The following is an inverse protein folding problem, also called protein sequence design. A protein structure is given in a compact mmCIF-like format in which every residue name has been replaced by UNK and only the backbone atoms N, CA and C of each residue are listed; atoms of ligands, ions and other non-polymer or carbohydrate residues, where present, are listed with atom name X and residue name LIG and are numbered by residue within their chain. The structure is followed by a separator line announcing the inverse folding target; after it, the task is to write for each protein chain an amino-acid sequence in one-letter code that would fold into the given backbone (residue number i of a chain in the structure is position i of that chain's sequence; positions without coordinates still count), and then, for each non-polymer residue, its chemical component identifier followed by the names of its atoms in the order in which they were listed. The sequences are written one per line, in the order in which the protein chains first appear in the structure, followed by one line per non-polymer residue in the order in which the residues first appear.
data_IF_301985861666
#
_entry.id   IF_301985861666
#
_cell.length_a   1.000
_cell.length_b   1.000
_cell.length_c   1.000
_cell.angle_alpha   90.00
_cell.angle_beta   90.00
_cell.angle_gamma   90.00
#
_symmetry.space_group_name_H-M   'P 1'
#
loop_
_entity.id
_entity.type
_entity.pdbx_description
1 polymer ?
#
# COMPACT_ATOMS: atom_id res chain seq x y z
N UNK A 1 -3.41 -22.77 -3.20
CA UNK A 1 -4.30 -22.76 -2.84
C UNK A 1 -4.61 -21.76 -1.46
N UNK A 2 -5.59 -20.67 -1.41
CA UNK A 2 -5.70 -19.46 -0.72
C UNK A 2 -6.78 -19.96 0.14
N UNK A 3 -6.09 -20.47 1.30
CA UNK A 3 -7.44 -20.60 2.58
C UNK A 3 -7.78 -19.66 2.71
N UNK A 4 -9.16 -19.47 2.76
CA UNK A 4 -9.96 -18.74 3.46
C UNK A 4 -9.86 -18.15 4.80
N UNK A 5 -8.97 -18.29 5.36
CA UNK A 5 -8.43 -18.37 7.00
C UNK A 5 -7.59 -17.11 6.90
N UNK A 6 -7.41 -16.50 5.69
CA UNK A 6 -6.03 -15.70 6.09
C UNK A 6 -6.17 -14.41 5.72
N UNK A 7 -7.30 -14.12 5.16
CA UNK A 7 -8.38 -13.12 5.00
C UNK A 7 -9.36 -13.48 6.06
N UNK A 8 -10.17 -12.90 7.33
CA UNK A 8 -11.14 -13.08 7.61
C UNK A 8 -12.29 -13.30 6.45
N UNK A 9 -12.70 -14.33 6.27
CA UNK A 9 -14.14 -14.32 4.99
C UNK A 9 -15.11 -13.02 5.61
N UNK A 10 -14.92 -12.56 6.33
CA UNK A 10 -15.86 -11.58 6.55
C UNK A 10 -15.57 -9.92 6.17
N UNK A 11 -14.10 -9.71 5.83
CA UNK A 11 -13.58 -8.18 5.40
C UNK A 11 -13.66 -8.05 4.07
N UNK A 12 -13.22 -9.06 3.61
CA UNK A 12 -13.04 -8.78 1.66
C UNK A 12 -13.17 -9.48 1.15
N UNK A 13 -13.77 -9.57 0.14
CA UNK A 13 -14.68 -10.17 -0.93
C UNK A 13 -13.62 -10.64 -1.94
N UNK A 14 -13.80 -12.04 -2.71
CA UNK A 14 -12.96 -12.77 -3.66
C UNK A 14 -13.12 -11.23 -5.06
N UNK A 15 -13.51 -10.91 -5.29
CA UNK A 15 -13.41 -10.06 -6.13
C UNK A 15 -12.52 -8.58 -5.92
N UNK A 16 -12.84 -8.15 -4.63
CA UNK A 16 -11.82 -7.07 -4.18
C UNK A 16 -10.47 -7.77 -3.98
N UNK A 17 -10.70 -9.10 -3.78
CA UNK A 17 -9.35 -9.84 -3.71
C UNK A 17 -8.19 -9.69 -5.27
N UNK A 18 -9.03 -10.18 -5.62
CA UNK A 18 -8.59 -10.36 -7.24
C UNK A 18 -8.29 -9.06 -7.78
N UNK A 19 -9.16 -8.10 -7.98
CA UNK A 19 -8.98 -6.69 -8.46
C UNK A 19 -7.54 -5.92 -7.84
N UNK A 20 -7.27 -5.79 -6.40
CA UNK A 20 -5.90 -5.58 -5.94
C UNK A 20 -4.82 -6.49 -5.84
N UNK A 21 -4.73 -7.34 -6.50
CA UNK A 21 -3.99 -8.60 -6.04
C UNK A 21 -3.19 -8.87 -4.95
N UNK A 22 -4.72 -8.93 -4.11
CA UNK A 22 -3.92 -9.70 -2.44
C UNK A 22 -2.93 -11.00 -2.51
N UNK A 23 -2.29 -11.11 -1.77
CA UNK A 23 -1.59 -12.61 -1.76
C UNK A 23 -1.31 -12.50 -0.51
N UNK A 24 -0.52 -13.93 -0.44
CA UNK A 24 0.55 -14.07 1.03
C UNK A 24 1.51 -14.69 0.86
N UNK A 25 2.59 -14.13 1.71
CA UNK A 25 4.06 -14.90 1.85
C UNK A 25 3.87 -15.80 2.77
N UNK A 26 4.51 -16.88 2.61
CA UNK A 26 4.08 -17.89 3.59
C UNK A 26 5.57 -17.25 4.87
N UNK A 27 5.57 -18.25 5.89
CA UNK A 27 6.44 -18.19 6.89
C UNK A 27 7.99 -18.54 6.69
N UNK A 28 8.12 -19.56 5.64
CA UNK A 28 9.42 -19.95 5.11
C UNK A 28 10.24 -19.32 5.26
N UNK A 29 11.70 -19.29 5.09
CA UNK A 29 12.92 -18.43 5.01
C UNK A 29 13.11 -17.48 4.15
N UNK A 30 12.95 -18.24 2.87
CA UNK A 30 13.65 -18.19 1.68
C UNK A 30 12.83 -18.36 0.62
N UNK A 31 11.60 -19.05 0.59
CA UNK A 31 10.45 -19.53 -0.33
C UNK A 31 10.37 -18.93 -1.45
N UNK A 32 10.25 -17.63 -1.26
CA UNK A 32 10.12 -16.68 -2.52
C UNK A 32 11.40 -16.62 -3.00
N UNK A 33 12.14 -16.57 -2.71
CA UNK A 33 13.57 -15.90 -3.16
C UNK A 33 14.07 -16.97 -3.91
N UNK A 34 13.85 -18.59 -3.57
CA UNK A 34 14.41 -19.86 -4.02
C UNK A 34 13.37 -20.04 -5.55
N UNK A 35 11.65 -19.95 -5.02
CA UNK A 35 10.93 -19.86 -6.39
C UNK A 35 11.49 -18.72 -7.69
N UNK A 36 11.58 -17.16 -7.16
CA UNK A 36 12.01 -16.44 -7.90
C UNK A 36 13.43 -16.94 -8.91
N UNK A 37 14.34 -17.30 -8.31
CA UNK A 37 16.01 -17.59 -8.81
C UNK A 37 15.21 -19.09 -10.02
N UNK A 38 14.98 -20.22 -9.72
CA UNK A 38 14.61 -21.29 -10.41
C UNK A 38 13.79 -20.22 -11.46
N UNK A 39 12.99 -19.76 -11.37
CA UNK A 39 12.21 -18.91 -12.28
C UNK A 39 13.24 -17.80 -13.47
N UNK A 40 14.23 -18.18 -12.72
CA UNK A 40 15.38 -17.21 -14.01
C UNK A 40 15.60 -15.26 -13.23
N UNK A 41 14.72 -15.12 -12.30
CA UNK A 41 15.04 -13.89 -11.68
C UNK A 41 16.47 -13.71 -11.12
N UNK A 42 17.07 -12.17 -11.64
CA UNK A 42 18.63 -12.25 -11.40
C UNK A 42 18.31 -11.96 -9.64
N UNK A 43 19.01 -12.57 -9.00
CA UNK A 43 19.51 -11.86 -7.20
C UNK A 43 19.24 -10.39 -6.73
N UNK A 44 20.12 -10.01 -8.12
CA UNK A 44 20.16 -8.64 -8.12
C UNK A 44 19.49 -7.51 -8.43
N UNK A 45 17.94 -7.94 -8.59
CA UNK A 45 17.01 -7.26 -8.99
C UNK A 45 15.92 -7.63 -7.63
N UNK A 46 16.19 -9.12 -6.90
CA UNK A 46 15.40 -9.11 -6.16
C UNK A 46 15.75 -8.22 -4.67
N UNK A 47 17.34 -7.94 -4.78
CA UNK A 47 17.97 -7.62 -3.59
C UNK A 47 17.51 -6.22 -3.60
N UNK A 48 17.54 -5.32 -4.97
CA UNK A 48 17.37 -4.30 -5.61
C UNK A 48 15.92 -3.78 -5.08
N UNK A 49 15.04 -4.37 -5.36
CA UNK A 49 13.42 -4.47 -4.98
C UNK A 49 13.44 -4.36 -3.67
N UNK A 50 14.06 -5.10 -3.01
CA UNK A 50 13.89 -5.34 -1.28
C UNK A 50 12.63 -6.41 -1.08
N UNK A 51 12.60 -7.11 -2.33
CA UNK A 51 11.44 -8.45 -1.73
C UNK A 51 12.79 -9.73 -1.32
N UNK A 52 13.84 -9.48 -1.33
CA UNK A 52 14.98 -10.44 -0.85
C UNK A 52 15.79 -9.36 -0.08
N UNK A 53 16.19 -10.27 0.81
CA UNK A 53 17.47 -9.37 2.19
C UNK A 53 18.43 -10.77 1.74
N UNK A 54 19.77 -9.61 1.08
CA UNK A 54 20.98 -10.11 1.27
C UNK A 54 21.66 -9.95 2.58
N UNK A 55 21.96 -10.93 3.27
CA UNK A 55 23.00 -10.90 4.76
C UNK A 55 24.42 -12.29 5.16
N UNK A 56 24.70 -11.96 5.75
CA UNK A 56 26.28 -12.71 6.23
C UNK A 56 25.43 -14.42 6.15
N UNK A 57 24.51 -14.76 6.38
CA UNK A 57 23.42 -16.10 6.59
C UNK A 57 22.71 -16.66 5.50
N UNK A 58 23.16 -15.76 4.28
CA UNK A 58 22.78 -15.57 2.98
C UNK A 58 21.36 -15.13 2.65
N UNK A 59 20.54 -15.70 1.82
CA UNK A 59 19.56 -14.83 1.09
C UNK A 59 18.10 -14.94 1.62
N UNK A 60 17.03 -14.05 2.37
CA UNK A 60 15.75 -14.21 2.71
C UNK A 60 14.51 -13.59 2.51
N UNK A 61 13.54 -14.12 2.29
CA UNK A 61 11.92 -13.57 2.25
C UNK A 61 12.26 -11.94 3.05
N UNK A 62 12.19 -11.04 2.81
CA UNK A 62 11.29 -9.51 3.42
C UNK A 62 10.23 -9.87 4.01
N UNK A 63 9.13 -10.22 3.44
CA UNK A 63 7.46 -10.59 4.09
C UNK A 63 7.16 -11.79 4.12
N UNK A 64 7.80 -12.25 5.15
CA UNK A 64 7.42 -13.56 5.48
C UNK A 64 6.06 -13.41 6.53
N UNK A 65 5.74 -14.43 6.47
CA UNK A 65 4.08 -14.25 7.03
C UNK A 65 3.50 -13.39 7.09
N UNK A 66 2.93 -12.60 6.27
CA UNK A 66 2.60 -11.59 5.53
C UNK A 66 1.16 -11.84 4.55
N UNK A 67 0.15 -11.12 4.43
CA UNK A 67 -0.81 -10.95 3.86
C UNK A 67 0.13 -9.32 2.69
N UNK A 68 -0.09 -9.57 1.56
CA UNK A 68 0.79 -8.25 0.39
C UNK A 68 -0.39 -7.60 -0.32
N UNK A 69 0.33 -6.61 -0.25
CA UNK A 69 -0.34 -5.30 -0.96
C UNK A 69 0.18 -4.45 -1.94
N UNK A 70 -0.17 -5.49 -3.01
CA UNK A 70 0.65 -4.95 -4.43
C UNK A 70 0.48 -3.30 -4.49
N UNK A 71 1.43 -2.44 -4.68
CA UNK A 71 1.29 -0.97 -4.72
C UNK A 71 1.91 -0.69 -6.25
N UNK A 72 0.89 -0.06 -6.97
CA UNK A 72 1.20 0.34 -8.41
C UNK A 72 1.39 1.57 -8.71
N UNK A 73 1.90 2.20 -9.71
CA UNK A 73 1.91 3.24 -10.09
C UNK A 73 0.57 3.67 -11.03
N UNK A 74 0.73 5.05 -11.20
CA UNK A 74 -0.28 5.61 -11.97
C UNK A 74 -1.00 4.61 -13.41
N UNK A 75 0.24 4.02 -14.35
CA UNK A 75 0.23 3.15 -15.15
C UNK A 75 -0.57 2.02 -15.09
N UNK A 76 -0.73 1.57 -13.58
CA UNK A 76 -0.77 0.03 -13.00
C UNK A 76 0.68 -0.76 -12.67
N UNK A 77 1.35 -0.63 -13.00
CA UNK A 77 2.76 -1.59 -12.87
C UNK A 77 2.71 -1.36 -11.37
N UNK A 78 2.98 -2.66 -10.98
CA UNK A 78 3.65 -2.83 -9.77
C UNK A 78 4.86 -2.30 -9.03
N UNK A 79 5.03 -1.42 -8.81
CA UNK A 79 6.54 -1.28 -7.94
C UNK A 79 7.11 -1.10 -6.68
N UNK A 80 5.83 -1.65 -6.07
CA UNK A 80 6.52 -2.25 -4.57
C UNK A 80 5.55 -3.29 -3.68
N UNK A 81 5.65 -3.96 -2.71
CA UNK A 81 4.94 -3.96 -2.05
C UNK A 81 4.68 -3.28 -0.23
N UNK A 82 3.51 -3.93 0.34
CA UNK A 82 3.14 -3.49 1.82
C UNK A 82 3.00 -4.99 2.32
N UNK A 83 3.23 -5.50 3.42
CA UNK A 83 2.84 -6.24 4.14
C UNK A 83 2.73 -6.71 5.23
N UNK A 84 1.41 -6.91 5.42
CA UNK A 84 0.65 -7.23 7.08
C UNK A 84 0.95 -8.00 7.53
N UNK A 85 1.11 -8.20 9.11
CA UNK A 85 1.46 -9.80 9.62
C UNK A 85 0.02 -9.88 9.96
N UNK A 86 0.02 -11.82 10.05
CA UNK A 86 -1.41 -12.03 10.42
C UNK A 86 -0.95 -12.52 11.86
N UNK A 87 -0.29 -12.30 12.44
CA UNK A 87 0.00 -12.90 14.06
C UNK A 87 0.30 -11.88 14.66
N UNK A 88 -0.20 -12.25 15.75
CA UNK A 88 -0.31 -11.13 17.45
C UNK A 88 1.13 -10.99 17.94
N UNK A 89 2.50 -11.33 16.85
CA UNK A 89 3.96 -10.78 17.49
C UNK A 89 3.74 -9.77 17.81
N UNK A 90 3.89 -9.38 18.69
CA UNK A 90 4.17 -7.97 19.54
C UNK A 90 5.89 -7.12 19.15
N UNK A 91 6.76 -8.33 18.92
CA UNK A 91 7.99 -8.17 18.42
C UNK A 91 8.39 -7.87 16.93
N UNK A 92 7.16 -8.32 16.16
CA UNK A 92 7.12 -7.98 14.83
C UNK A 92 6.45 -6.63 14.39
N UNK A 93 6.93 -5.44 13.06
CA UNK A 93 6.12 -4.63 12.48
C UNK A 93 4.70 -4.77 12.32
N UNK A 94 3.58 -4.54 12.41
CA UNK A 94 2.29 -4.55 12.35
C UNK A 94 2.12 -4.55 10.36
N UNK A 95 3.15 -3.82 10.54
CA UNK A 95 3.27 -3.31 8.28
C UNK A 95 4.43 -3.29 8.22
N UNK A 96 4.81 -3.70 7.46
CA UNK A 96 6.25 -3.50 6.26
C UNK A 96 5.82 -3.52 4.99
N UNK A 97 6.61 -1.94 4.62
CA UNK A 97 7.12 -2.04 3.03
C UNK A 97 8.19 -1.89 2.62
N UNK A 98 8.09 -2.20 1.06
CA UNK A 98 9.43 -2.01 0.50
C UNK A 98 10.62 -0.70 0.76
N UNK A 99 11.51 -0.70 0.39
CA UNK A 99 12.69 -0.23 0.99
C UNK A 99 12.23 0.75 -0.33
N UNK A 100 12.54 2.22 0.02
CA UNK A 100 13.05 3.00 -1.02
C UNK A 100 14.09 2.38 -2.59
N UNK A 101 13.28 2.76 -3.67
CA UNK A 101 14.27 2.06 -4.93
C UNK A 101 14.48 2.82 -5.67
N UNK A 102 15.05 2.63 -7.21
CA UNK A 102 15.18 3.57 -8.03
C UNK A 102 13.50 3.33 -8.77
N UNK A 103 12.90 2.69 -8.70
CA UNK A 103 10.89 2.67 -9.31
C UNK A 103 10.35 3.18 -8.27
N UNK A 104 10.48 3.20 -6.49
CA UNK A 104 9.29 3.24 -5.77
C UNK A 104 9.91 4.41 -4.92
N UNK A 105 9.22 5.04 -4.56
CA UNK A 105 9.52 6.14 -3.36
C UNK A 105 8.26 6.54 -2.58
N UNK A 106 8.44 5.72 -1.74
CA UNK A 106 7.10 6.45 -0.59
C UNK A 106 6.24 8.23 -0.89
N UNK A 107 7.19 8.84 -0.64
CA UNK A 107 7.11 9.93 -0.41
C UNK A 107 5.90 10.28 -1.99
N UNK A 108 6.31 9.80 -3.18
CA UNK A 108 5.70 10.57 -4.33
C UNK A 108 4.32 9.27 -4.72
N UNK A 109 4.28 8.07 -3.33
CA UNK A 109 3.03 7.59 -4.25
C UNK A 109 2.25 7.46 -2.92
N UNK A 110 0.77 7.08 -3.75
CA UNK A 110 -0.40 6.71 -3.22
C UNK A 110 -1.17 5.77 -3.27
N UNK A 111 -0.97 4.49 -2.09
CA UNK A 111 -1.61 3.26 -2.61
C UNK A 111 -3.16 3.33 -3.02
N UNK A 112 -3.46 3.07 -3.62
CA UNK A 112 -5.01 2.87 -4.51
C UNK A 112 -4.89 3.76 -5.67
N UNK A 113 -4.20 4.59 -5.87
CA UNK A 113 -4.27 5.33 -7.06
C UNK A 113 -4.77 5.04 -8.71
N UNK A 114 -3.96 4.08 -8.85
CA UNK A 114 -4.64 3.42 -9.81
C UNK A 114 -5.85 3.62 -9.99
N UNK A 115 -6.49 2.60 -9.27
CA UNK A 115 -7.80 1.95 -9.41
C UNK A 115 -8.46 3.70 -9.09
N UNK A 116 -8.42 4.59 -8.22
CA UNK A 116 -9.26 5.33 -8.10
C UNK A 116 -9.10 6.45 -9.25
N UNK A 117 -7.73 7.02 -9.96
CA UNK A 117 -7.70 7.92 -10.58
C UNK A 117 -9.30 7.91 -11.38
N UNK A 118 -9.86 7.33 -12.05
CA UNK A 118 -11.34 7.67 -12.77
C UNK A 118 -12.30 8.42 -12.08
N UNK A 119 -12.38 7.07 -11.00
CA UNK A 119 -13.36 7.39 -10.15
C UNK A 119 -12.82 9.22 -9.02
N UNK A 120 -12.00 9.48 -9.04
CA UNK A 120 -11.35 10.76 -8.55
C UNK A 120 -12.44 12.09 -9.28
N UNK A 121 -11.28 11.97 -10.53
CA UNK A 121 -11.62 12.69 -11.93
C UNK A 121 -13.37 12.36 -12.16
N UNK A 122 -13.82 11.65 -12.46
CA UNK A 122 -15.54 11.32 -12.22
C UNK A 122 -16.44 12.38 -10.90
N UNK A 123 -16.10 11.90 -9.68
CA UNK A 123 -16.35 12.62 -8.36
C UNK A 123 -16.09 14.15 -8.42
N UNK A 124 -15.40 14.60 -9.15
CA UNK A 124 -14.44 15.58 -8.84
C UNK A 124 -14.04 15.72 -7.00
N UNK A 125 -13.39 14.75 -6.50
CA UNK A 125 -13.35 14.13 -4.95
C UNK A 125 -12.53 13.42 -4.47
N UNK A 126 -11.48 13.70 -4.03
CA UNK A 126 -10.37 12.38 -3.44
C UNK A 126 -10.63 12.36 -1.98
N UNK A 127 -10.77 11.17 -1.51
CA UNK A 127 -10.67 10.50 -0.02
C UNK A 127 -9.39 10.12 0.11
N UNK A 128 -8.94 10.71 0.99
CA UNK A 128 -7.43 10.61 1.75
C UNK A 128 -8.08 9.63 3.13
N UNK A 129 -7.29 8.30 3.14
CA UNK A 129 -7.71 7.64 4.27
C UNK A 129 -5.80 6.82 4.80
N UNK A 130 -5.87 6.51 5.91
CA UNK A 130 -4.61 5.86 6.32
C UNK A 130 -3.58 4.84 5.61
N UNK A 131 -4.66 3.85 5.56
CA UNK A 131 -3.88 2.80 4.91
C UNK A 131 -4.23 0.67 4.07
N UNK A 132 -3.82 0.34 3.97
CA UNK A 132 -4.16 0.12 2.77
C UNK A 132 -5.13 -0.92 2.76
N UNK A 133 -5.55 -1.47 3.98
CA UNK A 133 -7.48 -1.98 4.01
C UNK A 133 -8.70 -1.23 4.32
N UNK A 134 -8.62 0.33 4.18
CA UNK A 134 -9.05 1.34 4.46
C UNK A 134 -9.49 1.50 2.76
N UNK A 135 -8.63 1.50 1.84
CA UNK A 135 -8.58 1.78 0.42
C UNK A 135 -9.78 0.92 0.13
N UNK A 136 -9.28 -0.23 0.28
CA UNK A 136 -9.63 -1.36 -0.32
C UNK A 136 -11.30 -2.02 0.64
N UNK A 137 -11.60 -1.61 1.58
CA UNK A 137 -12.69 -1.51 2.20
C UNK A 137 -13.83 -0.47 1.65
N UNK A 138 -13.06 0.71 1.26
CA UNK A 138 -13.78 1.69 0.51
C UNK A 138 -14.14 1.28 -1.01
N UNK A 139 -13.27 0.63 -1.64
CA UNK A 139 -13.31 0.45 -2.98
C UNK A 139 -14.85 -0.39 -2.95
N UNK A 140 -14.59 -2.01 -2.23
CA UNK A 140 -15.32 -2.87 -1.68
C UNK A 140 -17.00 -2.09 -1.88
N UNK A 141 -17.06 -1.14 -1.06
CA UNK A 141 -18.50 -0.64 -0.84
C UNK A 141 -18.55 0.48 -1.95
N UNK A 142 -17.94 0.60 -3.22
CA UNK A 142 -18.21 1.49 -4.02
C UNK A 142 -17.66 2.63 -3.67
N UNK A 143 -17.09 2.86 -3.06
CA UNK A 143 -16.43 4.22 -2.77
C UNK A 143 -14.84 4.46 -3.57
N UNK A 144 -15.03 4.39 -5.02
CA UNK A 144 -13.34 4.13 -5.68
C UNK A 144 -12.27 5.55 -5.62
N UNK A 145 -13.02 6.35 -5.38
CA UNK A 145 -12.27 7.51 -5.75
C UNK A 145 -11.72 8.22 -3.96
N UNK A 146 -10.95 7.00 -3.44
CA UNK A 146 -10.08 7.00 -2.62
C UNK A 146 -9.01 6.51 -2.28
N UNK A 147 -7.77 7.07 -1.80
CA UNK A 147 -5.87 6.68 -1.94
C UNK A 147 -5.90 6.43 -0.45
N UNK A 148 -4.45 6.21 -0.24
CA UNK A 148 -3.94 5.92 1.10
C UNK A 148 -2.33 6.59 1.17
N UNK A 149 -1.95 7.02 1.98
CA UNK A 149 -0.71 7.59 2.31
C UNK A 149 0.33 6.31 2.85
N UNK A 150 -0.07 5.23 2.86
CA UNK A 150 0.16 3.71 3.27
C UNK A 150 1.66 3.83 4.00
N UNK A 151 1.29 4.31 5.67
CA UNK A 151 2.58 4.00 6.14
C UNK A 151 3.52 5.24 6.75
N UNK A 152 3.43 6.72 5.80
CA UNK A 152 4.22 7.74 5.80
C UNK A 152 3.09 8.48 5.95
N UNK A 153 3.53 9.88 7.33
CA UNK A 153 3.02 11.08 6.65
C UNK A 153 2.92 11.76 5.75
N UNK A 154 1.44 12.18 5.36
CA UNK A 154 0.79 12.48 3.83
C UNK A 154 2.23 13.89 3.27
N UNK A 155 2.54 13.90 2.12
CA UNK A 155 3.56 14.55 1.52
C UNK A 155 2.76 15.62 0.90
N UNK A 156 3.82 16.50 0.29
CA UNK A 156 3.54 17.91 -0.81
C UNK A 156 3.66 17.03 -1.71
N UNK A 157 4.30 16.32 -3.09
CA UNK A 157 4.35 14.88 -3.88
C UNK A 157 2.74 14.46 -3.94
N UNK A 158 2.74 13.76 -2.88
CA UNK A 158 1.48 12.97 -2.77
C UNK A 158 0.27 13.60 -2.98
N UNK A 159 -0.10 15.01 -2.11
CA UNK A 159 -0.71 15.76 -2.43
C UNK A 159 -1.11 16.61 -4.07
N UNK A 160 0.43 16.87 -4.70
CA UNK A 160 0.45 17.21 -6.39
C UNK A 160 0.12 16.25 -6.92
N UNK A 161 0.43 14.46 -6.71
CA UNK A 161 -0.30 13.85 -7.76
C UNK A 161 -2.17 13.83 -7.65
N UNK A 162 -2.70 14.05 -6.07
CA UNK A 162 -4.28 14.02 -6.44
C UNK A 162 -4.62 16.00 -7.01
N UNK A 163 -3.85 16.57 -6.91
CA UNK A 163 -4.10 17.70 -7.38
C UNK A 163 -4.01 17.94 -9.24
N UNK A 164 -3.42 16.95 -9.19
CA UNK A 164 -4.06 16.40 -11.22
C UNK A 164 -5.11 16.07 -11.34
N UNK A 165 -6.18 15.51 -10.34
CA UNK A 165 -6.96 14.59 -10.80
C UNK A 165 -8.12 15.24 -10.19
N UNK A 166 -8.34 16.39 -8.82
CA UNK A 166 -8.74 17.22 -8.49
C UNK A 166 -8.25 17.92 -7.42
N UNK A 167 -9.10 19.26 -7.25
CA UNK A 167 -9.00 20.10 -6.27
C UNK A 167 -9.43 19.77 -5.14
N UNK A 168 -10.07 19.16 -5.34
CA UNK A 168 -11.15 18.85 -3.75
C UNK A 168 -10.65 17.38 -3.28
N UNK A 169 -10.17 17.62 -1.76
CA UNK A 169 -9.86 16.54 -1.04
C UNK A 169 -10.64 16.56 0.74
N UNK A 170 -11.03 15.26 0.57
CA UNK A 170 -12.13 14.91 2.04
C UNK A 170 -10.74 13.95 2.86
N UNK A 171 -10.59 14.36 4.01
CA UNK A 171 -9.27 13.43 4.88
C UNK A 171 -10.46 12.41 5.52
N UNK A 172 -9.98 11.52 5.72
CA UNK A 172 -10.93 10.43 6.83
C UNK A 172 -9.57 9.29 7.74
N UNK A 173 -9.01 9.77 8.38
CA UNK A 173 -8.35 9.25 9.16
C UNK A 173 -8.96 8.87 10.62
N UNK A 174 -8.15 7.88 11.49
CA UNK A 174 -8.84 7.43 12.75
C UNK A 174 -9.20 8.24 13.79
N UNK A 175 -9.92 8.39 14.75
CA UNK A 175 -10.08 9.32 15.56
C UNK A 175 -9.36 9.29 16.93
N UNK A 176 -8.23 8.75 17.07
CA UNK A 176 -7.18 8.37 18.06
C UNK A 176 -6.33 9.38 17.91
N UNK A 177 -5.65 9.91 18.85
CA UNK A 177 -4.93 11.28 19.13
C UNK A 177 -3.86 11.49 17.95
N UNK A 178 -2.93 10.24 17.43
CA UNK A 178 -2.47 10.08 16.07
C UNK A 178 -3.09 10.71 14.77
N UNK A 179 -4.10 10.26 14.63
CA UNK A 179 -4.65 10.49 13.75
C UNK A 179 -5.72 11.78 13.20
N UNK A 180 -6.20 12.05 14.34
CA UNK A 180 -6.62 13.49 14.70
C UNK A 180 -5.36 14.75 14.50
N UNK A 181 -4.08 14.53 14.71
CA UNK A 181 -2.77 15.24 14.76
C UNK A 181 -2.53 15.06 13.44
N UNK A 182 -2.42 13.82 12.42
CA UNK A 182 -2.35 13.39 11.25
C UNK A 182 -3.36 14.53 9.97
N UNK A 183 -4.46 14.31 10.77
CA UNK A 183 -5.63 15.23 9.54
C UNK A 183 -5.45 16.70 10.06
N UNK A 184 -5.17 17.29 10.92
CA UNK A 184 -4.93 18.49 10.97
C UNK A 184 -3.69 19.07 10.31
N UNK A 185 -2.36 18.18 10.57
CA UNK A 185 -1.36 18.64 9.69
C UNK A 185 -1.72 18.42 8.05
N UNK A 186 -2.52 17.16 7.75
CA UNK A 186 -2.65 17.20 6.35
C UNK A 186 -3.80 17.99 5.37
N UNK A 187 -4.44 18.64 6.86
CA UNK A 187 -5.36 19.60 6.49
C UNK A 187 -4.42 21.18 6.27
N UNK A 188 -3.86 21.73 6.39
CA UNK A 188 -2.34 22.24 6.66
C UNK A 188 -1.82 22.28 4.89
N UNK A 189 -1.10 21.36 4.89
CA UNK A 189 -0.49 21.02 3.55
C UNK A 189 -1.61 20.95 2.23
N UNK A 190 -2.62 20.40 2.85
CA UNK A 190 -3.54 20.71 1.36
C UNK A 190 -3.92 21.82 1.02
N UNK A 191 -4.39 22.72 2.02
CA UNK A 191 -4.82 24.57 1.89
C UNK A 191 -3.66 24.97 1.07
N UNK A 192 -2.16 24.83 1.92
CA UNK A 192 -1.03 25.53 1.09
C UNK A 192 -0.73 25.16 -0.13
N UNK A 193 -0.85 23.79 -0.71
CA UNK A 193 -1.25 23.41 -2.08
C UNK A 193 -2.23 23.67 -2.85
N UNK A 194 -2.90 24.79 -2.13
CA UNK A 194 -4.17 25.75 -3.27
C UNK A 194 -5.07 24.30 -3.47
N UNK A 195 -5.63 23.46 -2.55
CA UNK A 195 -6.36 22.20 -2.64
C UNK A 195 -7.82 22.80 -1.81
N UNK A 196 -9.25 22.16 -1.62
CA UNK A 196 -9.97 22.37 -1.20
C UNK A 196 -9.77 21.07 -0.27
N UNK A 197 -10.35 21.07 1.04
CA UNK A 197 -10.11 20.17 2.44
C UNK A 197 -11.53 20.29 2.70
#
# INVERSE_FOLDING_TARGET
DWSSDVCSSDLLDDRTIEKFGLGYCPEAWDGFTKAALEKGYKKEFLVKTGLTIESERGLFDRFRARVMFPIRDLAGKIIAFGGRIMTNDKKSAKYLNSPESEIYHKSRTLYGIYFAKKSIVQHNRCYLVEGYLDVISFHQKGIENTVASSGTSLTIEQIRLIRRLTPNVTIIYDGDAAGIKASLRGIDLVLEEGLNV
#
